data_IF_662334697759
#
_entry.id   IF_662334697759
#
_cell.length_a   1.000
_cell.length_b   1.000
_cell.length_c   1.000
_cell.angle_alpha   90.00
_cell.angle_beta   90.00
_cell.angle_gamma   90.00
#
_symmetry.space_group_name_H-M   'P 1'
#
loop_
_entity.id
_entity.type
_entity.pdbx_description
1 polymer ?
#
# COMPACT_ATOMS: atom_id res chain seq x y z
N UNK A 1 -27.73 18.52 3.57
CA UNK A 1 -27.19 17.91 1.96
C UNK A 1 -25.14 18.07 2.85
N UNK A 2 -25.21 16.70 3.50
CA UNK A 2 -24.14 16.76 4.25
C UNK A 2 -22.42 16.44 3.25
N UNK A 3 -21.90 17.30 3.17
CA UNK A 3 -20.54 17.69 2.66
C UNK A 3 -19.46 16.66 3.53
N UNK A 4 -19.69 16.08 4.21
CA UNK A 4 -18.64 15.14 5.41
C UNK A 4 -18.24 13.93 5.44
N UNK A 5 -19.22 13.38 3.99
CA UNK A 5 -18.67 11.79 3.86
C UNK A 5 -17.30 11.72 2.47
N UNK A 6 -17.13 12.86 2.07
CA UNK A 6 -16.29 12.74 0.69
C UNK A 6 -14.59 12.28 1.63
N UNK A 7 -14.65 12.46 2.53
CA UNK A 7 -13.26 12.55 3.17
C UNK A 7 -13.13 11.27 3.97
N UNK A 8 -14.22 10.24 4.28
CA UNK A 8 -14.25 9.31 4.81
C UNK A 8 -13.54 8.23 4.12
N UNK A 9 -14.06 8.31 3.09
CA UNK A 9 -13.63 6.98 2.28
C UNK A 9 -12.12 6.30 1.95
N UNK A 10 -11.49 8.12 1.77
CA UNK A 10 -10.00 7.64 1.22
C UNK A 10 -9.27 7.23 2.16
N UNK A 11 -9.67 6.66 3.45
CA UNK A 11 -9.14 6.04 4.84
C UNK A 11 -9.48 4.73 5.00
N UNK A 12 -9.79 4.29 3.68
CA UNK A 12 -10.66 2.77 4.44
C UNK A 12 -9.36 1.77 4.49
N UNK A 13 -9.02 1.32 5.31
CA UNK A 13 -7.77 0.65 5.77
C UNK A 13 -7.19 -0.75 4.91
N UNK A 14 -6.46 -0.99 5.00
CA UNK A 14 -5.80 -2.05 3.85
C UNK A 14 -6.32 -3.35 4.69
N UNK A 15 -6.63 -3.66 5.57
CA UNK A 15 -7.80 -4.66 5.83
C UNK A 15 -9.20 -4.71 5.65
N UNK A 16 -9.60 -4.34 5.64
CA UNK A 16 -10.89 -4.15 4.71
C UNK A 16 -10.94 -3.95 3.19
N UNK A 17 -10.04 -4.78 2.54
CA UNK A 17 -9.85 -5.21 1.09
C UNK A 17 -10.70 -6.47 1.40
N UNK A 18 -11.24 -6.41 -0.40
CA UNK A 18 -12.25 -7.62 -0.39
C UNK A 18 -10.59 -8.56 -0.63
N UNK A 19 -11.00 -9.90 0.06
CA UNK A 19 -10.15 -11.18 -0.08
C UNK A 19 -10.08 -11.98 -1.33
N UNK A 20 -10.70 -11.33 -2.22
CA UNK A 20 -10.40 -11.38 -3.79
C UNK A 20 -9.58 -10.46 -4.31
N UNK A 21 -9.22 -9.22 -4.03
CA UNK A 21 -8.50 -8.04 -4.54
C UNK A 21 -6.76 -8.61 -3.65
N UNK A 22 -6.94 -8.77 -2.29
CA UNK A 22 -5.84 -9.13 -1.74
C UNK A 22 -5.19 -10.18 -2.38
N UNK A 23 -5.98 -11.11 -2.69
CA UNK A 23 -5.25 -12.61 -3.29
C UNK A 23 -4.52 -12.07 -4.53
N UNK A 24 -5.26 -11.28 -6.08
CA UNK A 24 -4.88 -10.87 -6.76
C UNK A 24 -3.62 -10.03 -6.57
N UNK A 25 -3.48 -8.86 -5.51
CA UNK A 25 -1.91 -8.51 -5.06
C UNK A 25 -1.15 -9.09 -5.16
N UNK A 26 -1.48 -10.19 -4.33
CA UNK A 26 -0.61 -11.54 -3.95
C UNK A 26 0.28 -11.77 -4.46
N UNK A 27 -0.68 -12.59 -5.63
CA UNK A 27 0.02 -13.00 -6.85
C UNK A 27 0.94 -11.96 -7.94
N UNK A 28 0.66 -10.90 -7.87
CA UNK A 28 1.71 -10.35 -8.92
C UNK A 28 2.85 -9.94 -7.85
N UNK A 29 2.69 -9.66 -6.56
CA UNK A 29 3.81 -9.07 -5.51
C UNK A 29 4.52 -10.39 -5.43
N UNK A 30 4.33 -11.65 -5.31
CA UNK A 30 4.93 -12.72 -5.32
C UNK A 30 5.46 -12.92 -6.45
N UNK A 31 5.10 -12.70 -7.64
CA UNK A 31 5.56 -13.15 -9.11
C UNK A 31 7.00 -11.87 -8.93
N UNK A 32 8.01 -12.93 -9.07
CA UNK A 32 9.26 -12.06 -9.14
C UNK A 32 10.05 -11.19 -7.85
N UNK A 33 9.04 -11.84 -6.64
CA UNK A 33 9.83 -11.16 -5.16
C UNK A 33 9.61 -9.58 -5.56
N UNK A 34 8.62 -8.98 -6.32
CA UNK A 34 8.23 -7.72 -6.29
C UNK A 34 8.65 -6.90 -4.67
N UNK A 35 7.05 -7.86 -4.13
CA UNK A 35 7.12 -8.01 -2.94
C UNK A 35 8.02 -7.08 -1.90
N UNK A 36 9.41 -7.68 -2.05
CA UNK A 36 10.31 -7.17 -1.46
C UNK A 36 10.84 -6.21 -1.68
N UNK A 37 10.69 -5.69 -3.19
CA UNK A 37 11.16 -4.69 -3.28
C UNK A 37 10.25 -3.19 -2.84
N UNK A 38 9.02 -3.49 -2.86
CA UNK A 38 7.79 -2.45 -1.96
C UNK A 38 7.95 -2.59 -0.23
N UNK A 39 8.42 -3.72 -0.14
CA UNK A 39 8.71 -4.15 1.62
C UNK A 39 10.11 -2.90 1.90
N UNK A 40 11.45 -2.34 1.11
CA UNK A 40 12.04 -1.94 1.08
C UNK A 40 11.31 -0.48 1.44
N UNK A 41 10.41 0.07 0.45
CA UNK A 41 10.05 1.27 0.61
C UNK A 41 8.60 1.45 1.61
N UNK A 42 8.14 0.46 1.87
CA UNK A 42 7.38 0.31 3.46
C UNK A 42 7.62 1.58 4.37
N UNK A 43 7.29 2.43 4.81
CA UNK A 43 7.23 2.91 5.92
C UNK A 43 7.02 2.11 7.13
N UNK A 44 7.47 1.91 8.10
CA UNK A 44 7.65 1.21 9.24
C UNK A 44 7.66 -0.26 9.16
N UNK A 45 8.62 -0.81 8.19
CA UNK A 45 8.30 -2.33 7.62
C UNK A 45 10.03 -2.42 7.88
N UNK A 46 10.51 -2.81 8.72
CA UNK A 46 12.06 -3.46 9.36
C UNK A 46 12.50 -4.91 8.20
N UNK A 47 13.69 -4.55 8.13
CA UNK A 47 14.03 -5.91 7.37
C UNK A 47 13.90 -7.29 8.43
N UNK A 48 13.51 -7.39 9.45
CA UNK A 48 13.41 -8.02 10.38
C UNK A 48 11.45 -8.92 9.85
N UNK A 49 10.80 -7.62 9.71
CA UNK A 49 9.65 -8.08 9.42
C UNK A 49 9.60 -8.85 8.00
N UNK A 50 10.32 -8.19 7.05
CA UNK A 50 10.65 -8.93 5.49
C UNK A 50 10.98 -10.28 5.94
N UNK A 51 11.96 -10.42 6.72
CA UNK A 51 12.69 -11.84 6.65
C UNK A 51 11.54 -12.54 7.36
N UNK A 52 10.65 -11.99 8.39
CA UNK A 52 9.46 -12.85 8.80
C UNK A 52 8.63 -13.24 7.60
N UNK A 53 8.53 -12.39 6.60
CA UNK A 53 7.57 -12.60 5.29
C UNK A 53 8.23 -13.57 4.75
N UNK A 54 9.85 -13.51 4.55
CA UNK A 54 10.18 -14.22 3.67
C UNK A 54 10.17 -15.75 4.21
N UNK A 55 10.13 -16.33 5.63
CA UNK A 55 10.39 -17.41 6.40
C UNK A 55 8.87 -17.78 6.31
N UNK A 56 7.74 -16.89 6.02
CA UNK A 56 6.26 -17.32 5.99
C UNK A 56 5.91 -18.08 5.20
N UNK A 57 6.36 -17.50 3.70
CA UNK A 57 6.22 -17.88 2.08
C UNK A 57 6.82 -19.16 2.10
N UNK A 58 8.12 -19.24 2.79
CA UNK A 58 8.85 -20.23 2.34
C UNK A 58 8.66 -22.02 3.39
N UNK A 59 7.99 -21.08 4.86
CA UNK A 59 6.85 -22.45 5.22
C UNK A 59 5.87 -23.16 4.36
N UNK A 60 5.43 -22.46 3.23
CA UNK A 60 4.73 -22.69 2.63
C UNK A 60 2.96 -22.47 3.19
N UNK A 61 2.78 -22.00 4.25
CA UNK A 61 1.70 -20.90 5.38
C UNK A 61 1.03 -19.91 4.42
N UNK A 62 1.02 -19.15 3.36
CA UNK A 62 0.77 -18.51 2.44
C UNK A 62 1.56 -17.62 1.75
N UNK A 63 1.61 -16.85 1.40
CA UNK A 63 1.49 -15.79 0.40
C UNK A 63 2.83 -14.84 1.17
N UNK A 64 3.94 -14.42 1.00
CA UNK A 64 4.60 -13.77 2.05
C UNK A 64 4.51 -12.30 1.88
N UNK A 65 4.00 -12.06 0.11
CA UNK A 65 3.48 -10.64 -0.16
C UNK A 65 2.02 -9.90 0.89
N UNK A 66 0.85 -11.15 1.59
CA UNK A 66 -0.36 -10.94 1.87
C UNK A 66 -0.30 -10.90 3.61
N UNK A 67 1.14 -11.37 4.19
CA UNK A 67 1.43 -11.61 5.16
C UNK A 67 1.50 -9.95 5.40
N UNK A 68 2.91 -9.48 4.56
CA UNK A 68 3.68 -8.06 4.60
C UNK A 68 2.57 -7.20 4.38
N UNK A 69 1.83 -7.24 3.76
CA UNK A 69 0.27 -6.37 3.38
C UNK A 69 -0.55 -6.35 4.92
N UNK A 70 -0.73 -7.64 5.69
CA UNK A 70 -1.63 -7.94 6.46
C UNK A 70 -0.99 -6.82 7.65
N UNK A 71 0.55 -6.90 8.11
CA UNK A 71 1.61 -6.59 8.70
C UNK A 71 1.61 -4.94 8.89
N UNK A 72 1.92 -4.67 7.85
CA UNK A 72 1.64 -3.38 7.04
C UNK A 72 -0.07 -3.04 7.46
N UNK A 73 -1.43 -2.99 7.26
CA UNK A 73 -2.48 -3.14 7.63
C UNK A 73 -2.40 -2.95 8.91
N UNK A 74 -1.95 -4.23 9.98
CA UNK A 74 -1.52 -3.70 11.48
C UNK A 74 -1.62 -2.60 12.18
N UNK A 75 -0.68 -2.06 11.04
CA UNK A 75 -0.13 -0.67 11.65
C UNK A 75 -0.96 0.48 11.21
N UNK A 76 -1.88 0.46 11.05
CA UNK A 76 -2.88 1.39 10.30
C UNK A 76 -3.31 2.40 9.29
N UNK A 77 -2.01 1.55 8.19
CA UNK A 77 -2.10 1.89 7.15
C UNK A 77 -3.16 1.83 6.17
N UNK A 78 -3.90 2.87 5.12
CA UNK A 78 -5.20 3.27 4.33
C UNK A 78 -4.99 2.61 2.82
N UNK A 79 -5.60 2.41 2.65
CA UNK A 79 -5.90 1.62 1.19
C UNK A 79 -4.92 2.98 -0.08
N UNK A 80 -5.26 3.80 0.49
CA UNK A 80 -4.76 5.33 -0.57
C UNK A 80 -3.19 5.27 -0.06
N UNK A 81 -2.77 4.84 1.28
CA UNK A 81 -1.25 4.96 1.70
C UNK A 81 -0.94 3.82 0.66
N UNK A 82 -1.43 2.38 0.42
CA UNK A 82 -1.00 1.27 -0.34
C UNK A 82 -1.05 2.00 -1.89
N UNK A 83 -1.81 2.80 -2.11
CA UNK A 83 -2.05 3.47 -3.72
C UNK A 83 -0.94 3.92 -4.18
N UNK A 84 -0.27 5.09 -3.19
CA UNK A 84 0.50 5.47 -3.15
C UNK A 84 1.68 5.27 -3.42
N UNK A 85 2.37 4.41 -2.58
CA UNK A 85 3.29 2.96 -2.80
C UNK A 85 3.65 2.19 -3.55
N UNK A 86 2.06 2.17 -4.74
CA UNK A 86 2.13 0.97 -5.87
C UNK A 86 2.47 2.33 -6.77
N UNK A 87 2.15 4.06 -6.70
CA UNK A 87 2.55 4.69 -7.67
C UNK A 87 4.23 5.25 -7.52
N UNK A 88 4.57 4.85 -6.24
CA UNK A 88 6.10 4.80 -6.46
C UNK A 88 7.04 4.03 -6.76
N UNK A 89 6.69 2.51 -6.58
CA UNK A 89 7.26 1.69 -7.04
C UNK A 89 6.84 1.30 -8.55
N UNK A 90 6.16 1.91 -9.27
CA UNK A 90 5.55 1.49 -10.53
C UNK A 90 4.90 0.04 -10.71
N UNK A 91 4.19 0.20 -9.82
CA UNK A 91 3.39 -1.23 -9.85
C UNK A 91 1.78 -0.62 -10.19
N UNK A 92 1.91 -0.60 -11.53
CA UNK A 92 0.62 -0.46 -12.12
C UNK A 92 -0.56 -0.89 -12.26
N UNK A 93 -0.20 -2.53 -12.32
CA UNK A 93 -0.90 -3.47 -12.02
C UNK A 93 -1.56 -3.70 -10.98
N UNK A 94 -1.06 -3.49 -9.87
CA UNK A 94 -1.61 -3.41 -8.33
C UNK A 94 -2.35 -2.56 -7.88
N UNK A 95 -2.39 -1.10 -8.87
CA UNK A 95 -2.94 -0.14 -8.79
C UNK A 95 -4.27 -0.04 -9.79
N UNK A 96 -4.41 -0.64 -10.21
CA UNK A 96 -5.16 -1.50 -10.93
C UNK A 96 -6.50 -2.03 -10.54
N UNK A 97 -5.96 -2.71 -9.50
CA UNK A 97 -6.65 -3.84 -9.16
C UNK A 97 -7.31 -3.03 -7.54
N UNK A 98 -6.47 -1.77 -7.05
CA UNK A 98 -7.33 -1.50 -6.21
C UNK A 98 -8.24 -0.18 -6.47
N UNK A 99 -7.74 0.03 -7.70
CA UNK A 99 -8.45 1.36 -8.27
C UNK A 99 -10.32 1.74 -8.21
N UNK A 100 -10.66 0.64 -7.99
CA UNK A 100 -12.08 0.56 -6.94
C UNK A 100 -12.59 1.13 -6.35
N UNK A 101 -11.20 0.88 -5.47
CA UNK A 101 -11.34 1.52 -3.43
C UNK A 101 -10.48 2.60 -3.44
N UNK A 102 -10.77 3.41 -4.68
CA UNK A 102 -9.81 4.47 -3.80
C UNK A 102 -10.39 5.60 -5.16
N UNK A 103 -10.68 6.81 -4.27
CA UNK A 103 -11.26 7.97 -4.97
C UNK A 103 -10.70 8.37 -6.39
N UNK A 104 -11.33 8.71 -7.78
CA UNK A 104 -10.90 8.57 -8.89
C UNK A 104 -10.17 9.99 -9.09
N UNK A 105 -10.16 11.24 -7.98
CA UNK A 105 -9.26 12.22 -7.41
C UNK A 105 -8.25 11.56 -7.55
N UNK A 106 -7.28 10.31 -7.43
CA UNK A 106 -6.41 9.73 -6.98
C UNK A 106 -5.66 8.80 -8.44
N UNK A 107 -6.32 8.96 -9.27
CA UNK A 107 -5.95 7.89 -10.52
C UNK A 107 -4.76 8.62 -11.34
N UNK A 108 -4.61 9.88 -11.61
CA UNK A 108 -3.69 10.20 -12.16
C UNK A 108 -2.23 9.96 -11.55
N UNK A 109 -2.39 9.50 -10.23
CA UNK A 109 -1.15 8.24 -9.78
C UNK A 109 -0.65 7.32 -10.81
N UNK A 110 -2.01 6.99 -11.36
CA UNK A 110 -1.38 5.78 -12.51
C UNK A 110 -0.40 6.46 -13.69
N UNK A 111 -1.24 7.49 -13.97
CA UNK A 111 -0.34 7.95 -14.93
C UNK A 111 0.91 8.74 -14.84
N UNK A 112 1.36 9.08 -13.39
CA UNK A 112 2.24 10.01 -13.05
C UNK A 112 3.44 8.41 -12.72
N UNK A 113 2.95 7.03 -12.62
CA UNK A 113 3.84 6.03 -12.52
C UNK A 113 4.13 4.93 -13.79
N UNK A 114 3.26 5.58 -14.89
CA UNK A 114 3.69 5.35 -16.44
C UNK A 114 4.57 6.75 -17.07
N UNK A 115 4.43 8.01 -16.31
CA UNK A 115 5.56 8.76 -17.03
C UNK A 115 6.64 9.18 -16.20
N UNK A 116 6.43 8.33 -14.74
CA UNK A 116 8.01 8.52 -14.14
C UNK A 116 9.27 7.92 -15.03
N UNK A 117 9.61 8.22 -16.02
CA UNK A 117 10.79 7.44 -17.16
C UNK A 117 11.72 8.35 -16.88
N UNK A 118 11.71 9.48 -16.44
CA UNK A 118 12.94 10.31 -16.63
C UNK A 118 12.61 11.24 -15.17
N UNK A 119 13.87 10.39 -14.14
CA UNK A 119 14.93 11.76 -13.53
C UNK A 119 14.70 12.73 -12.65
N UNK A 120 13.54 12.87 -11.82
CA UNK A 120 13.25 13.79 -10.89
C UNK A 120 12.75 13.15 -9.86
N UNK A 121 13.74 12.75 -9.02
CA UNK A 121 13.29 12.29 -7.32
C UNK A 121 12.62 13.66 -7.03
N UNK A 122 11.90 13.60 -6.37
CA UNK A 122 11.40 15.00 -5.72
C UNK A 122 12.14 14.73 -4.45
N UNK A 123 13.13 15.34 -3.78
CA UNK A 123 14.06 15.03 -3.08
C UNK A 123 13.63 14.52 -1.69
N UNK A 124 14.16 13.80 -0.90
CA UNK A 124 13.49 13.07 -0.12
C UNK A 124 13.23 13.16 1.48
N UNK A 125 12.37 14.29 1.74
CA UNK A 125 12.64 15.22 2.70
C UNK A 125 10.94 15.45 3.35
N UNK A 126 9.81 15.66 2.33
CA UNK A 126 8.73 16.49 2.42
C UNK A 126 7.46 15.52 2.78
N UNK A 127 7.35 13.85 2.31
CA UNK A 127 6.45 13.07 2.45
C UNK A 127 6.56 12.02 2.65
N UNK A 128 6.82 11.79 4.12
CA UNK A 128 6.71 11.22 5.28
C UNK A 128 5.85 11.61 6.20
N UNK A 129 5.27 12.32 6.24
CA UNK A 129 4.47 13.29 7.27
C UNK A 129 3.01 12.92 6.94
N UNK A 130 3.01 12.75 5.46
CA UNK A 130 1.54 12.30 5.05
C UNK A 130 0.91 10.87 5.30
N UNK A 131 1.66 9.87 5.24
CA UNK A 131 1.08 9.00 6.21
C UNK A 131 0.53 9.54 7.92
N UNK A 132 -0.60 10.02 7.88
CA UNK A 132 -0.84 9.97 9.29
C UNK A 132 -1.45 9.04 9.72
N UNK A 133 -1.47 8.48 10.30
CA UNK A 133 -1.59 7.21 11.22
C UNK A 133 -2.92 7.77 11.63
N UNK A 134 -4.09 7.26 11.38
CA UNK A 134 -5.34 7.61 12.30
C UNK A 134 -5.38 8.04 13.33
N UNK A 135 -5.83 8.72 13.67
CA UNK A 135 -6.04 9.29 15.48
C UNK A 135 -6.70 8.12 15.84
N UNK A 136 -6.20 7.39 16.91
CA UNK A 136 -6.63 6.73 17.47
C UNK A 136 -6.59 8.05 18.66
N UNK A 137 -8.08 8.49 18.70
CA UNK A 137 -8.93 9.20 20.17
C UNK A 137 -8.67 8.83 20.88
N UNK A 138 -7.25 8.98 22.44
CA UNK A 138 -7.09 8.99 23.45
C UNK A 138 -8.54 10.15 24.24
N UNK A 139 -9.72 9.19 24.38
CA UNK A 139 -10.60 9.58 25.26
C UNK A 139 -10.06 9.47 26.99
N UNK A 140 -10.36 10.45 27.62
CA UNK A 140 -8.95 11.17 28.72
C UNK A 140 -10.36 10.87 30.05
#
# INVERSE_FOLDING_TARGET
MDEHDIYAEDNALIHTLPYETMRDLSRILDAGETWIELATRMPDISTQDVEGCRQFGASQKGSPSEYLLRVWASKGYSILSLYNLFALTRMVRCMRIIRDQVSDAHHYLEDYALTADSGLEPSSTQNYQQYTRGQHVSVN
#
